data_IF_381362693856
#
_entry.id   IF_381362693856
#
_cell.length_a   1.000
_cell.length_b   1.000
_cell.length_c   1.000
_cell.angle_alpha   90.00
_cell.angle_beta   90.00
_cell.angle_gamma   90.00
#
_symmetry.space_group_name_H-M   'P 1'
#
loop_
_entity.id
_entity.type
_entity.pdbx_description
1 polymer ?
#
# COMPACT_ATOMS: atom_id res chain seq x y z
N UNK A 1 12.45 0.03 -5.00
CA UNK A 1 13.59 -1.06 -5.37
C UNK A 1 13.54 -2.08 -4.26
N UNK A 2 13.21 -3.63 -4.85
CA UNK A 2 12.99 -4.55 -3.99
C UNK A 2 13.99 -5.69 -3.69
N UNK A 3 15.63 -4.96 -4.08
CA UNK A 3 16.73 -5.40 -3.68
C UNK A 3 17.36 -5.22 -2.47
N UNK A 4 16.51 -4.55 -1.33
CA UNK A 4 16.99 -4.32 0.23
C UNK A 4 16.36 -6.11 0.49
N UNK A 5 15.13 -6.15 0.04
CA UNK A 5 14.28 -7.63 0.69
C UNK A 5 15.24 -9.10 0.35
N UNK A 6 15.58 -8.76 -1.17
CA UNK A 6 16.38 -9.78 -1.94
C UNK A 6 17.70 -10.41 -0.84
N UNK A 7 18.74 -9.35 -0.30
CA UNK A 7 19.79 -8.46 0.29
C UNK A 7 19.39 -9.65 1.93
N UNK A 8 18.39 -8.83 2.72
CA UNK A 8 17.98 -8.98 3.97
C UNK A 8 16.36 -9.61 3.78
N UNK A 9 16.19 -11.03 3.91
CA UNK A 9 14.99 -11.55 4.00
C UNK A 9 14.12 -11.35 5.35
N UNK A 10 14.68 -10.72 6.40
CA UNK A 10 14.21 -10.71 7.74
C UNK A 10 13.29 -10.02 7.77
N UNK A 11 13.28 -8.68 7.20
CA UNK A 11 12.48 -7.41 7.41
C UNK A 11 10.93 -7.46 6.91
N UNK A 12 10.91 -5.98 6.47
CA UNK A 12 9.95 -5.29 5.63
C UNK A 12 10.74 -4.48 4.45
N UNK A 13 10.42 -4.39 3.50
CA UNK A 13 10.71 -2.87 3.02
C UNK A 13 9.38 -2.39 2.29
N UNK A 14 9.63 -0.87 2.43
CA UNK A 14 8.94 0.55 1.98
C UNK A 14 8.94 0.79 0.86
N UNK A 15 7.90 1.39 0.02
CA UNK A 15 7.88 1.96 -1.31
C UNK A 15 7.13 3.01 -1.26
N UNK A 16 7.33 3.94 -1.99
CA UNK A 16 6.66 5.08 -1.22
C UNK A 16 6.88 5.99 -3.00
N UNK A 17 5.48 6.41 -3.69
CA UNK A 17 5.72 7.62 -4.64
C UNK A 17 5.98 8.70 -4.01
N UNK A 18 6.38 9.81 -4.71
CA UNK A 18 6.34 11.34 -3.88
C UNK A 18 5.11 11.77 -3.71
N UNK A 19 4.82 12.39 -2.50
CA UNK A 19 3.29 12.90 -2.41
C UNK A 19 3.10 14.33 -3.35
N UNK A 20 2.06 14.39 -4.20
CA UNK A 20 1.68 15.18 -4.94
C UNK A 20 1.17 16.28 -3.81
N UNK A 21 2.17 17.51 -4.50
CA UNK A 21 1.46 19.00 -3.74
C UNK A 21 -0.11 19.38 -2.82
N UNK A 22 -0.70 18.83 -4.17
CA UNK A 22 -2.31 19.09 -4.06
C UNK A 22 -2.71 18.20 -2.77
N UNK A 23 -2.03 16.70 -2.44
CA UNK A 23 -2.65 16.21 -1.27
C UNK A 23 -2.17 16.65 -0.26
N UNK A 24 -1.23 17.43 -0.04
CA UNK A 24 -0.69 17.92 1.09
C UNK A 24 -1.84 19.44 1.87
N UNK A 25 -2.42 19.69 0.92
CA UNK A 25 -3.28 21.24 0.79
C UNK A 25 -5.17 20.71 0.66
N UNK A 26 -5.07 19.70 -0.13
CA UNK A 26 -6.67 19.09 -0.29
C UNK A 26 -7.11 18.37 0.70
N UNK A 27 -8.47 17.63 1.09
CA UNK A 27 -8.68 17.15 1.74
C UNK A 27 -8.92 15.47 1.22
N UNK A 28 -8.17 14.50 1.86
CA UNK A 28 -7.64 13.39 1.00
C UNK A 28 -8.54 12.07 1.12
N UNK A 29 -9.26 11.08 0.42
CA UNK A 29 -9.36 10.01 0.74
C UNK A 29 -8.07 9.16 0.79
N UNK A 30 -8.19 8.03 1.52
CA UNK A 30 -6.94 7.03 1.73
C UNK A 30 -7.77 5.82 1.91
N UNK A 31 -7.38 4.57 0.80
CA UNK A 31 -7.14 3.24 0.44
C UNK A 31 -6.51 2.48 1.16
N UNK A 32 -6.42 1.39 1.71
CA UNK A 32 -5.83 0.50 2.47
C UNK A 32 -6.19 -1.28 1.79
N UNK A 33 -5.54 -1.83 1.17
CA UNK A 33 -5.97 -3.15 0.60
C UNK A 33 -3.97 -3.89 0.95
N UNK A 34 -4.66 -5.29 0.79
CA UNK A 34 -3.34 -6.24 0.60
C UNK A 34 -3.52 -7.42 -0.19
N UNK A 35 -2.25 -7.87 -0.22
CA UNK A 35 -2.29 -9.20 -1.45
C UNK A 35 -1.17 -9.97 -0.84
N UNK A 36 -1.20 -11.34 -0.76
CA UNK A 36 -0.50 -12.41 -0.39
C UNK A 36 -0.69 -13.12 0.81
N UNK A 37 -2.24 -12.93 1.85
CA UNK A 37 -2.59 -13.35 2.79
C UNK A 37 -3.01 -14.79 2.79
N UNK A 38 -3.46 -15.55 1.68
CA UNK A 38 -3.67 -17.01 1.21
C UNK A 38 -2.38 -17.53 1.30
N UNK A 39 -1.27 -17.58 0.05
CA UNK A 39 -0.16 -18.44 -0.21
C UNK A 39 0.31 -18.89 0.89
N UNK A 40 1.27 -20.08 0.96
CA UNK A 40 1.85 -20.43 1.92
C UNK A 40 3.28 -19.90 1.53
N UNK A 41 3.93 -19.67 0.25
CA UNK A 41 4.66 -19.22 -0.24
C UNK A 41 4.58 -17.53 -0.54
N UNK A 42 5.63 -16.88 -0.33
CA UNK A 42 6.15 -15.45 -0.98
C UNK A 42 5.52 -13.98 0.19
N UNK A 43 5.94 -12.77 -0.34
CA UNK A 43 5.75 -12.11 0.97
C UNK A 43 4.36 -11.75 1.00
N UNK A 44 4.06 -10.86 2.01
CA UNK A 44 2.51 -10.58 2.07
C UNK A 44 2.72 -8.30 1.72
N UNK A 45 2.02 -8.23 0.69
CA UNK A 45 2.06 -6.80 0.64
C UNK A 45 1.09 -5.94 0.60
N UNK A 46 0.92 -4.86 1.68
CA UNK A 46 0.09 -3.73 1.92
C UNK A 46 0.61 -2.95 1.32
N UNK A 47 -0.45 -1.98 0.70
CA UNK A 47 -0.42 -0.69 -0.17
C UNK A 47 -1.98 0.43 0.53
N UNK A 48 -1.37 1.52 0.27
CA UNK A 48 -2.09 2.23 0.59
C UNK A 48 -1.96 2.94 -0.85
N UNK A 49 -2.89 4.38 -1.08
CA UNK A 49 -3.49 4.88 -2.21
C UNK A 49 -3.87 6.18 -1.49
N UNK A 50 -3.82 6.90 -1.76
CA UNK A 50 -4.68 8.55 -1.89
C UNK A 50 -4.48 9.38 -2.44
N UNK A 51 -5.80 10.11 -2.90
CA UNK A 51 -5.98 11.19 -3.71
C UNK A 51 -6.99 12.44 -2.78
N UNK A 52 -6.97 13.37 -3.57
CA UNK A 52 -8.54 14.45 -3.27
C UNK A 52 -8.95 14.23 -3.35
N UNK A 53 -10.42 14.26 -2.52
CA UNK A 53 -11.97 14.21 -2.62
C UNK A 53 -12.50 14.80 -3.53
N UNK A 54 -11.96 15.88 -4.64
CA UNK A 54 -12.57 16.52 -5.64
C UNK A 54 -11.85 15.78 -6.78
N UNK A 55 -11.10 15.28 -6.98
CA UNK A 55 -10.41 14.28 -7.70
C UNK A 55 -10.86 12.40 -7.53
N UNK A 56 -11.78 12.20 -6.46
CA UNK A 56 -11.85 10.98 -6.68
C UNK A 56 -12.70 10.15 -8.28
N UNK A 57 -13.54 11.24 -8.64
CA UNK A 57 -14.32 11.31 -9.71
C UNK A 57 -13.20 10.99 -11.34
N UNK A 58 -12.03 11.61 -11.07
CA UNK A 58 -11.39 11.21 -12.10
C UNK A 58 -10.71 10.07 -11.90
N UNK A 59 -10.44 9.41 -10.33
CA UNK A 59 -9.70 8.42 -10.36
C UNK A 59 -10.46 6.75 -10.23
N UNK A 60 -11.81 7.33 -10.58
CA UNK A 60 -12.80 6.21 -11.16
C UNK A 60 -12.67 6.56 -12.68
N UNK A 61 -12.91 7.25 -13.04
CA UNK A 61 -12.52 7.26 -15.01
C UNK A 61 -11.80 6.74 -15.33
N UNK A 62 -10.63 6.90 -14.64
CA UNK A 62 -9.28 5.98 -14.54
C UNK A 62 -9.26 4.35 -15.30
N UNK A 63 -10.70 3.83 -14.71
CA UNK A 63 -11.58 2.48 -14.24
C UNK A 63 -10.31 1.45 -13.19
N UNK A 64 -10.18 2.11 -12.35
CA UNK A 64 -9.38 1.47 -11.29
C UNK A 64 -9.94 0.46 -10.56
N UNK A 65 -11.35 0.54 -10.28
CA UNK A 65 -12.08 -0.06 -9.79
C UNK A 65 -12.35 -1.44 -9.58
N UNK A 66 -12.33 -2.49 -10.43
CA UNK A 66 -12.45 -3.77 -10.40
C UNK A 66 -11.09 -4.74 -10.70
N UNK A 67 -10.42 -4.70 -9.28
CA UNK A 67 -9.26 -5.37 -9.51
C UNK A 67 -9.08 -7.28 -9.70
N UNK A 68 -10.13 -7.70 -9.69
CA UNK A 68 -10.93 -9.15 -9.76
C UNK A 68 -10.71 -9.69 -11.11
N UNK A 69 -11.09 -9.29 -11.86
CA UNK A 69 -11.13 -9.70 -13.44
C UNK A 69 -9.84 -9.64 -14.37
N UNK A 70 -8.86 -8.94 -13.97
CA UNK A 70 -7.84 -8.21 -14.79
C UNK A 70 -6.66 -8.98 -14.89
N UNK A 71 -6.52 -9.19 -16.04
CA UNK A 71 -4.89 -9.58 -16.48
C UNK A 71 -4.11 -8.77 -15.71
N UNK A 72 -2.80 -9.50 -15.86
CA UNK A 72 -1.74 -9.21 -15.49
C UNK A 72 -1.00 -7.56 -16.42
N UNK A 73 -1.18 -7.42 -17.61
CA UNK A 73 -0.87 -6.61 -18.20
C UNK A 73 -1.62 -5.69 -18.23
N UNK A 74 -3.06 -5.70 -18.07
CA UNK A 74 -4.02 -4.78 -17.55
C UNK A 74 -3.82 -3.83 -15.94
N UNK A 75 -3.18 -4.72 -15.19
CA UNK A 75 -2.83 -3.89 -13.71
C UNK A 75 -1.92 -3.41 -13.75
N UNK A 76 -0.84 -3.35 -14.90
CA UNK A 76 0.42 -2.72 -15.10
C UNK A 76 0.03 -1.56 -15.46
N UNK A 77 -0.81 -2.03 -17.10
CA UNK A 77 -1.35 -0.06 -17.31
C UNK A 77 -1.75 0.65 -16.70
N UNK A 78 -2.93 -0.09 -15.69
CA UNK A 78 -3.53 0.78 -14.94
C UNK A 78 -2.73 1.71 -13.83
N UNK A 79 -1.86 0.84 -12.97
CA UNK A 79 -0.46 1.60 -12.34
C UNK A 79 0.35 2.38 -13.00
N UNK A 80 0.23 2.22 -14.18
CA UNK A 80 1.16 3.25 -14.98
C UNK A 80 0.51 4.71 -15.59
N UNK A 81 -0.80 4.43 -15.63
CA UNK A 81 -1.95 5.85 -15.45
C UNK A 81 -2.03 6.28 -14.18
N UNK A 82 -2.40 5.39 -13.42
CA UNK A 82 -2.27 6.19 -11.63
C UNK A 82 -0.78 6.81 -11.63
N UNK A 83 0.76 6.12 -11.88
CA UNK A 83 1.41 7.07 -11.62
C UNK A 83 1.66 8.05 -12.60
N UNK A 84 1.11 7.91 -13.79
CA UNK A 84 1.55 9.49 -14.54
C UNK A 84 0.49 10.87 -14.05
N UNK A 85 -0.49 10.30 -12.94
CA UNK A 85 -1.11 11.64 -12.63
C UNK A 85 -0.10 12.24 -11.39
N UNK A 86 -0.96 13.80 -11.48
CA UNK A 86 -0.12 14.97 -10.35
C UNK A 86 -1.16 14.72 -9.23
N UNK A 87 -1.90 13.75 -8.94
CA UNK A 87 -2.95 13.77 -8.05
C UNK A 87 -3.18 12.69 -7.00
N UNK A 88 -2.40 11.57 -7.66
CA UNK A 88 -2.65 10.37 -6.63
C UNK A 88 -0.87 9.93 -6.30
N UNK A 89 -1.06 9.81 -4.96
CA UNK A 89 -0.20 9.11 -4.32
C UNK A 89 -0.10 7.99 -3.40
N UNK A 90 1.25 6.97 -3.29
CA UNK A 90 0.80 5.58 -3.46
C UNK A 90 2.25 5.30 -2.00
N UNK A 91 1.75 4.02 -0.87
CA UNK A 91 3.22 3.57 -0.40
C UNK A 91 2.90 1.97 -0.52
N UNK A 92 3.79 1.37 -0.40
CA UNK A 92 3.45 -0.15 -0.11
C UNK A 92 4.75 -0.72 1.16
N UNK A 93 4.14 -1.26 1.82
CA UNK A 93 5.18 -2.18 2.57
C UNK A 93 4.70 -3.39 2.25
N UNK A 94 6.26 -4.15 2.15
CA UNK A 94 6.31 -6.00 1.59
C UNK A 94 7.22 -6.29 3.04
N UNK A 95 6.18 -7.06 3.22
CA UNK A 95 6.65 -8.28 4.69
C UNK A 95 6.78 -9.27 3.81
N UNK A 96 8.34 -9.86 3.99
CA UNK A 96 9.08 -11.04 4.01
C UNK A 96 8.09 -12.43 4.40
N UNK A 97 8.22 -13.75 3.84
CA UNK A 97 7.98 -14.48 4.61
C UNK A 97 8.26 -14.91 5.84
N UNK A 98 9.91 -14.55 5.94
CA UNK A 98 10.72 -15.06 7.15
C UNK A 98 10.20 -13.81 8.45
N UNK A 99 9.98 -12.29 8.23
CA UNK A 99 9.01 -11.66 9.14
C UNK A 99 8.03 -12.84 9.16
N UNK A 100 7.03 -12.53 8.66
CA UNK A 100 5.81 -13.45 9.21
C UNK A 100 5.98 -14.66 9.59
N UNK A 101 6.80 -15.80 9.34
CA UNK A 101 6.93 -17.18 10.39
C UNK A 101 8.02 -16.74 11.87
N UNK A 102 9.04 -15.44 11.94
CA UNK A 102 9.48 -15.41 12.82
C UNK A 102 8.39 -14.57 13.76
N UNK A 103 7.79 -13.44 13.52
CA UNK A 103 6.96 -12.92 14.23
C UNK A 103 5.67 -13.76 14.41
N UNK A 104 5.51 -14.47 14.06
CA UNK A 104 4.33 -15.72 14.11
C UNK A 104 4.92 -16.97 15.48
N UNK A 105 6.13 -17.25 15.12
CA UNK A 105 6.70 -18.35 16.02
C UNK A 105 7.21 -17.65 17.05
N UNK A 106 7.22 -16.43 17.48
CA UNK A 106 7.71 -15.58 18.85
C UNK A 106 7.46 -16.26 20.23
N UNK A 107 7.87 -15.89 21.22
CA UNK A 107 7.52 -16.33 22.64
C UNK A 107 6.32 -15.74 22.75
N UNK A 108 6.26 -14.38 22.22
CA UNK A 108 5.09 -13.47 22.47
C UNK A 108 3.87 -13.85 21.26
N UNK A 109 2.80 -14.17 21.59
CA UNK A 109 1.51 -14.35 20.68
C UNK A 109 1.56 -13.13 20.11
N UNK A 110 1.82 -12.83 18.50
CA UNK A 110 2.00 -11.88 17.42
C UNK A 110 1.31 -12.82 16.07
N UNK A 111 -0.06 -12.58 16.12
CA UNK A 111 -0.73 -13.22 14.96
C UNK A 111 -0.73 -12.82 13.78
N UNK A 112 -1.11 -13.12 12.49
CA UNK A 112 -1.24 -12.88 11.06
C UNK A 112 -1.98 -11.10 11.39
N UNK A 113 -3.48 -11.29 12.17
CA UNK A 113 -3.96 -10.39 12.27
C UNK A 113 -3.47 -9.25 12.74
N UNK A 114 -2.81 -9.58 13.80
CA UNK A 114 -2.26 -8.02 14.68
C UNK A 114 -0.65 -7.66 13.61
N UNK A 115 -0.43 -8.56 13.05
CA UNK A 115 0.61 -8.08 11.89
C UNK A 115 -0.18 -7.53 10.77
N UNK A 116 -1.11 -7.90 10.04
CA UNK A 116 -1.52 -7.03 9.13
C UNK A 116 -2.08 -5.75 9.80
N UNK A 117 -3.09 -6.05 10.67
CA UNK A 117 -3.69 -4.30 11.22
C UNK A 117 -2.31 -3.31 11.67
N UNK A 118 -1.29 -3.92 12.20
CA UNK A 118 -0.05 -3.08 12.58
C UNK A 118 0.49 -2.52 11.50
N UNK A 119 0.58 -3.26 10.66
CA UNK A 119 1.01 -2.70 8.95
C UNK A 119 0.31 -2.22 8.34
N UNK A 120 -1.07 -2.12 8.24
CA UNK A 120 -1.74 -0.86 7.41
C UNK A 120 -1.58 0.40 8.42
N UNK A 121 -1.85 0.43 10.00
CA UNK A 121 -2.11 1.62 10.82
C UNK A 121 -0.39 2.02 9.97
N UNK A 122 0.76 1.59 10.50
CA UNK A 122 1.75 1.98 9.96
C UNK A 122 2.07 2.82 8.33
N UNK A 123 1.41 2.26 7.75
CA UNK A 123 1.11 2.92 6.09
C UNK A 123 0.32 4.09 6.52
N UNK A 124 -0.69 4.16 7.10
CA UNK A 124 -1.78 5.52 7.45
C UNK A 124 -0.62 6.26 7.85
N UNK A 125 -0.45 5.97 8.88
CA UNK A 125 0.68 7.14 10.06
C UNK A 125 1.81 7.60 8.69
N UNK A 126 2.28 6.91 8.06
CA UNK A 126 3.26 6.79 7.37
C UNK A 126 2.65 8.41 6.44
N UNK A 127 1.40 7.58 5.65
CA UNK A 127 1.22 9.08 5.07
C UNK A 127 0.60 10.55 5.55
N UNK A 128 0.07 10.07 6.76
CA UNK A 128 -0.12 11.54 7.50
C UNK A 128 1.58 12.42 7.85
N UNK A 129 2.31 11.65 8.10
CA UNK A 129 3.89 12.20 8.69
C UNK A 129 4.14 12.62 7.28
N UNK A 130 4.09 12.12 6.05
CA UNK A 130 4.69 13.09 4.79
C UNK A 130 3.82 14.17 4.65
N UNK A 131 2.79 15.09 5.48
CA UNK A 131 2.05 15.67 5.50
C UNK A 131 0.40 15.68 4.81
N UNK A 132 0.18 14.24 4.35
CA UNK A 132 -1.49 14.61 3.76
C UNK A 132 -2.01 14.61 4.34
N UNK A 133 -2.82 15.69 3.85
CA UNK A 133 -3.91 15.61 4.58
C UNK A 133 -5.47 15.05 4.37
N UNK A 134 -5.02 13.57 5.14
CA UNK A 134 -6.11 12.40 5.01
C UNK A 134 -7.20 13.08 5.88
N UNK A 135 -8.54 12.94 5.51
CA UNK A 135 -10.02 13.14 6.03
C UNK A 135 -10.86 11.77 6.31
N UNK A 136 -10.19 11.03 5.50
CA UNK A 136 -11.34 9.91 5.43
C UNK A 136 -10.31 8.82 5.03
N UNK A 137 -10.36 7.32 6.00
CA UNK A 137 -9.83 6.01 5.19
C UNK A 137 -10.80 5.22 4.96
N UNK A 138 -10.68 4.51 3.72
CA UNK A 138 -11.27 3.54 3.28
C UNK A 138 -11.14 2.65 3.09
#
# INVERSE_FOLDING_TARGET
>A
DLSELERDNTGRCRLSSPVPAVCRKEPCVLGVDEAGRGPVLGPMVYAICYCPLPRLADLEALKVADSKTLLESERERLFAKMEDTDFVGWALDVLSPNLISTSMLGRVKYNLNSLSHDTATGLIQYALDQGVNVTQVS
#
